data_IF_694980787317
#
_entry.id   IF_694980787317
#
_cell.length_a   1.000
_cell.length_b   1.000
_cell.length_c   1.000
_cell.angle_alpha   90.00
_cell.angle_beta   90.00
_cell.angle_gamma   90.00
#
_symmetry.space_group_name_H-M   'P 1'
#
loop_
_entity.id
_entity.type
_entity.pdbx_description
1 polymer ?
#
# COMPACT_ATOMS: atom_id res chain seq x y z
N UNK A 1 17.17 -32.50 10.76
CA UNK A 1 15.84 -32.98 9.92
C UNK A 1 14.79 -32.16 9.68
N UNK A 2 14.69 -30.85 10.46
CA UNK A 2 13.30 -30.14 10.40
C UNK A 2 13.93 -29.09 9.38
N UNK A 3 15.15 -28.61 8.85
CA UNK A 3 15.62 -27.22 8.60
C UNK A 3 15.42 -27.88 6.93
N UNK A 4 14.93 -29.03 6.13
CA UNK A 4 14.86 -28.51 5.15
C UNK A 4 13.46 -28.70 4.08
N UNK A 5 12.70 -28.74 5.61
CA UNK A 5 11.30 -28.69 5.17
C UNK A 5 10.15 -27.47 5.06
N UNK A 6 11.36 -26.43 5.26
CA UNK A 6 11.28 -24.83 5.67
C UNK A 6 11.84 -23.87 4.35
N UNK A 7 11.89 -24.04 3.52
CA UNK A 7 12.66 -23.39 2.43
C UNK A 7 13.07 -22.44 2.94
N UNK A 8 14.49 -22.76 3.49
CA UNK A 8 15.90 -21.68 4.08
C UNK A 8 16.43 -21.17 3.04
N UNK A 9 16.60 -19.88 2.35
CA UNK A 9 17.29 -19.47 1.64
C UNK A 9 18.87 -19.24 2.67
N UNK A 10 19.99 -19.53 1.69
CA UNK A 10 21.16 -19.45 2.24
C UNK A 10 21.43 -18.02 3.41
N UNK A 11 21.97 -18.59 4.35
CA UNK A 11 22.71 -17.07 4.81
C UNK A 11 23.71 -16.33 4.17
N UNK A 12 24.00 -16.24 3.50
CA UNK A 12 25.27 -15.22 2.64
C UNK A 12 23.91 -14.44 1.59
N UNK A 13 22.85 -15.19 1.38
CA UNK A 13 21.54 -14.36 0.54
C UNK A 13 21.49 -13.21 1.34
N UNK A 14 21.06 -13.65 2.60
CA UNK A 14 20.16 -12.32 3.42
C UNK A 14 21.53 -11.38 3.90
N UNK A 15 22.83 -11.47 3.88
CA UNK A 15 24.03 -11.21 4.47
C UNK A 15 23.98 -10.40 2.97
N UNK A 16 24.10 -10.72 2.00
CA UNK A 16 24.38 -9.53 0.57
C UNK A 16 22.96 -9.05 0.08
N UNK A 17 21.58 -9.60 0.66
CA UNK A 17 20.76 -8.43 0.67
C UNK A 17 20.90 -7.23 1.52
N UNK A 18 21.36 -7.52 2.69
CA UNK A 18 21.14 -6.65 3.84
C UNK A 18 22.26 -5.35 3.40
N UNK A 19 23.51 -6.00 2.85
CA UNK A 19 24.13 -5.13 2.52
C UNK A 19 23.77 -4.25 1.65
N UNK A 20 23.30 -4.77 0.19
CA UNK A 20 22.74 -3.96 -0.99
C UNK A 20 21.55 -3.13 -0.58
N UNK A 21 20.49 -3.43 0.00
CA UNK A 21 19.41 -2.54 1.02
C UNK A 21 19.93 -1.35 1.92
N UNK A 22 21.38 -1.87 2.28
CA UNK A 22 20.99 -0.63 3.72
C UNK A 22 22.33 0.60 2.62
N UNK A 23 23.25 0.00 1.26
CA UNK A 23 23.71 1.04 0.54
C UNK A 23 22.93 2.00 -0.33
N UNK A 24 21.32 1.32 -0.32
CA UNK A 24 20.77 1.85 -1.19
C UNK A 24 19.72 2.89 -0.52
N UNK A 25 19.54 2.73 1.20
CA UNK A 25 19.38 3.37 2.14
C UNK A 25 19.74 4.05 2.28
N UNK A 26 21.34 4.63 2.79
CA UNK A 26 22.21 5.09 2.82
C UNK A 26 22.73 6.10 1.79
N UNK A 27 21.99 6.19 0.58
CA UNK A 27 22.48 7.21 -0.77
C UNK A 27 21.31 8.30 -0.33
N UNK A 28 19.76 7.58 -0.08
CA UNK A 28 18.84 8.56 0.01
C UNK A 28 18.44 9.28 1.17
N UNK A 29 19.24 8.48 2.47
CA UNK A 29 18.96 9.33 3.62
C UNK A 29 19.97 10.74 4.21
N UNK A 30 20.13 11.28 3.19
CA UNK A 30 20.14 12.85 3.09
C UNK A 30 18.42 13.28 3.82
N UNK A 31 17.57 13.09 3.34
CA UNK A 31 16.48 13.33 4.08
C UNK A 31 15.64 13.24 4.83
N UNK A 32 16.59 12.54 6.06
CA UNK A 32 16.67 12.25 6.90
C UNK A 32 15.20 12.38 8.40
N UNK A 33 13.97 12.21 7.39
CA UNK A 33 12.44 12.20 7.63
C UNK A 33 12.28 11.00 7.98
N UNK A 34 11.18 10.65 9.42
CA UNK A 34 11.11 9.44 9.75
C UNK A 34 10.32 8.97 8.20
N UNK A 35 10.44 8.07 7.99
CA UNK A 35 9.50 7.89 6.14
C UNK A 35 9.48 6.26 6.64
N UNK A 36 8.68 5.48 5.88
CA UNK A 36 8.44 3.91 5.78
C UNK A 36 9.11 3.85 4.16
N UNK A 37 9.59 2.49 4.39
CA UNK A 37 10.07 1.84 3.25
C UNK A 37 9.46 0.40 3.26
N UNK A 38 8.86 -0.43 1.97
CA UNK A 38 8.76 -1.65 2.02
C UNK A 38 9.29 -2.18 0.99
N UNK A 39 9.97 -3.63 1.02
CA UNK A 39 10.41 -4.78 0.05
C UNK A 39 9.33 -5.43 -0.54
N UNK A 40 9.04 -5.37 -1.94
CA UNK A 40 8.22 -5.94 -2.47
C UNK A 40 8.54 -7.15 -3.08
N UNK A 41 8.27 -8.33 -2.60
CA UNK A 41 8.68 -9.58 -2.96
C UNK A 41 9.59 -10.20 -1.95
N UNK A 42 9.31 -9.93 -0.73
CA UNK A 42 10.54 -10.04 0.11
C UNK A 42 10.38 -12.01 0.51
N UNK A 43 11.55 -12.28 0.58
CA UNK A 43 12.32 -13.44 0.70
C UNK A 43 12.01 -14.37 1.80
N UNK A 44 11.40 -13.67 3.01
CA UNK A 44 11.21 -14.14 3.82
C UNK A 44 10.47 -12.77 4.84
N UNK A 45 9.73 -13.40 6.23
CA UNK A 45 8.80 -12.64 6.94
C UNK A 45 9.82 -11.76 7.37
N UNK A 46 8.95 -9.87 7.96
CA UNK A 46 10.32 -9.84 8.68
C UNK A 46 11.51 -9.20 7.94
N UNK A 47 11.28 -9.25 6.22
CA UNK A 47 12.57 -9.10 6.09
C UNK A 47 12.89 -7.46 6.17
N UNK A 48 11.43 -6.58 6.24
CA UNK A 48 11.96 -5.00 6.44
C UNK A 48 12.74 -4.86 7.59
N UNK A 49 12.47 -5.66 8.94
CA UNK A 49 12.73 -5.33 10.14
C UNK A 49 14.45 -5.90 9.88
N UNK A 50 14.60 -7.19 9.25
CA UNK A 50 15.75 -7.95 9.43
C UNK A 50 16.80 -6.71 9.06
N UNK A 51 16.40 -5.84 7.35
CA UNK A 51 17.37 -4.74 7.13
C UNK A 51 17.11 -3.63 8.04
N UNK A 52 16.50 -3.63 8.81
CA UNK A 52 15.95 -2.48 10.05
C UNK A 52 15.18 -1.22 9.23
N UNK A 53 14.20 -1.64 8.18
CA UNK A 53 13.44 -0.68 7.48
C UNK A 53 12.94 -0.04 8.56
N UNK A 54 11.98 0.80 8.49
CA UNK A 54 10.84 1.08 8.68
C UNK A 54 9.52 0.62 7.95
N UNK A 55 9.30 -0.05 8.33
CA UNK A 55 8.34 -1.34 7.07
C UNK A 55 6.87 -1.40 7.53
N UNK A 56 5.98 -1.82 6.96
CA UNK A 56 4.72 -2.16 7.70
C UNK A 56 4.35 -3.25 7.61
N UNK A 57 5.00 -4.67 6.75
CA UNK A 57 4.78 -6.29 6.93
C UNK A 57 5.38 -6.22 8.14
N UNK A 58 4.51 -7.51 9.03
CA UNK A 58 4.82 -8.36 10.17
C UNK A 58 4.47 -9.55 10.51
N UNK A 59 5.00 -10.39 10.80
CA UNK A 59 4.43 -11.65 11.23
C UNK A 59 4.63 -11.49 12.91
N UNK A 60 3.39 -11.11 13.19
CA UNK A 60 3.38 -11.62 15.04
C UNK A 60 2.06 -11.49 15.53
N UNK A 61 2.87 -12.79 16.39
CA UNK A 61 1.13 -13.02 17.62
C UNK A 61 0.28 -12.07 17.84
N UNK A 62 0.83 -10.99 18.03
CA UNK A 62 0.24 -9.68 19.19
C UNK A 62 -0.69 -8.78 17.90
N UNK A 63 -0.26 -9.08 16.87
CA UNK A 63 -1.52 -7.86 16.22
C UNK A 63 -2.77 -8.59 16.88
N UNK A 64 -3.65 -7.35 16.33
CA UNK A 64 -4.98 -6.55 17.21
C UNK A 64 -6.20 -7.14 15.90
N UNK A 65 -7.04 -7.12 16.20
CA UNK A 65 -8.32 -7.29 15.35
C UNK A 65 -8.46 -6.49 14.43
N UNK A 66 -8.33 -4.87 15.31
CA UNK A 66 -8.44 -3.66 14.33
C UNK A 66 -7.88 -3.73 13.33
N UNK A 67 -6.27 -3.79 13.65
CA UNK A 67 -5.42 -4.09 12.85
C UNK A 67 -5.50 -5.13 11.46
N UNK A 68 -5.90 -6.32 11.83
CA UNK A 68 -6.34 -7.25 10.84
C UNK A 68 -7.11 -7.26 9.75
N UNK A 69 -8.30 -6.38 10.60
CA UNK A 69 -9.36 -6.11 9.22
C UNK A 69 -9.15 -4.69 8.86
N UNK A 70 -8.19 -4.16 9.07
CA UNK A 70 -7.76 -2.67 8.34
C UNK A 70 -6.96 -3.19 7.25
N UNK A 71 -5.68 -4.11 7.48
CA UNK A 71 -4.87 -4.26 6.19
C UNK A 71 -5.96 -5.52 5.10
N UNK A 72 -6.59 -6.42 6.03
CA UNK A 72 -7.38 -7.74 4.79
C UNK A 72 -8.00 -6.15 4.06
N UNK A 73 -8.71 -5.41 4.62
CA UNK A 73 -9.92 -4.35 3.90
C UNK A 73 -9.54 -3.42 2.89
N UNK A 74 -8.31 -3.28 3.41
CA UNK A 74 -7.00 -2.19 2.26
C UNK A 74 -6.88 -3.03 1.17
N UNK A 75 -6.87 -4.15 1.03
CA UNK A 75 -6.45 -5.03 0.30
C UNK A 75 -4.68 -5.33 0.19
N UNK A 76 -4.45 -5.73 1.56
CA UNK A 76 -2.85 -6.18 1.44
C UNK A 76 -2.99 -7.64 2.22
N UNK A 77 -1.93 -8.43 1.07
CA UNK A 77 -1.89 -9.82 2.06
C UNK A 77 -2.07 -9.88 3.02
N UNK A 78 -2.94 -11.25 3.66
CA UNK A 78 -2.77 -11.00 4.96
C UNK A 78 -3.31 -12.83 5.04
N UNK A 79 -2.47 -13.14 5.98
CA UNK A 79 -2.57 -14.45 6.38
C UNK A 79 -2.30 -14.80 7.40
N UNK A 80 -2.65 -15.81 8.28
CA UNK A 80 -3.20 -15.99 10.10
C UNK A 80 -1.72 -16.24 10.64
N UNK A 81 -1.68 -14.62 11.44
CA UNK A 81 -0.61 -14.11 12.11
C UNK A 81 0.16 -13.54 11.42
N UNK A 82 -0.11 -12.78 9.70
CA UNK A 82 1.10 -12.17 9.50
C UNK A 82 0.14 -11.09 8.33
N UNK A 83 0.55 -9.58 7.86
CA UNK A 83 0.26 -9.75 6.99
C UNK A 83 1.65 -8.65 6.11
N UNK A 84 1.57 -8.47 4.61
CA UNK A 84 2.64 -8.21 3.57
C UNK A 84 2.31 -6.82 3.22
N UNK A 85 3.51 -6.01 2.64
CA UNK A 85 3.16 -5.13 1.20
C UNK A 85 2.57 -5.22 0.14
N UNK A 86 2.41 -6.80 -0.19
CA UNK A 86 1.67 -7.38 -1.20
C UNK A 86 0.50 -6.58 -1.77
N UNK A 87 -0.05 -6.20 -2.17
CA UNK A 87 -1.76 -5.55 -2.78
C UNK A 87 -1.89 -4.31 -2.13
N UNK A 88 -0.51 -4.00 -1.65
CA UNK A 88 -0.53 -2.17 -1.52
C UNK A 88 -1.03 -1.32 -2.62
N UNK A 89 -1.76 -0.17 -2.54
CA UNK A 89 -1.95 0.44 -4.17
C UNK A 89 -1.51 1.62 -3.65
N UNK A 90 -1.24 2.83 -4.82
CA UNK A 90 -0.77 4.09 -4.59
C UNK A 90 -1.34 4.71 -3.59
N UNK A 91 -2.43 4.85 -3.40
CA UNK A 91 -3.26 5.68 -2.53
C UNK A 91 -2.81 4.96 -0.66
N UNK A 92 -2.44 3.39 -0.49
CA UNK A 92 -2.31 3.19 0.62
C UNK A 92 -0.80 3.16 0.90
N UNK A 93 -0.14 3.65 -0.21
CA UNK A 93 1.18 3.80 0.15
C UNK A 93 1.39 5.38 0.28
N UNK A 94 0.58 6.55 0.01
CA UNK A 94 0.74 7.79 -0.02
C UNK A 94 0.17 7.88 1.62
N UNK A 95 -1.02 7.29 2.25
CA UNK A 95 -1.39 7.34 3.41
C UNK A 95 -0.64 6.82 4.39
N UNK A 96 -0.27 5.61 4.05
CA UNK A 96 0.56 4.61 5.32
C UNK A 96 2.11 5.52 4.99
N UNK A 97 2.81 6.49 4.39
CA UNK A 97 3.81 7.15 4.27
C UNK A 97 5.14 6.06 3.74
N UNK A 98 4.88 5.67 3.00
CA UNK A 98 5.81 4.58 2.16
C UNK A 98 6.50 5.49 1.40
N UNK A 99 7.23 5.69 1.61
CA UNK A 99 8.50 6.67 1.03
C UNK A 99 8.88 6.02 -0.12
N UNK A 100 10.00 5.03 0.14
CA UNK A 100 10.64 3.98 -0.71
C UNK A 100 10.30 2.74 -1.04
N UNK A 101 10.14 2.58 -2.35
CA UNK A 101 10.24 1.38 -2.79
C UNK A 101 11.18 0.18 -2.83
N UNK A 102 11.68 -0.91 -2.42
CA UNK A 102 12.74 -1.76 -2.41
C UNK A 102 12.53 -2.86 -3.33
N UNK A 103 12.66 -2.69 -4.58
CA UNK A 103 12.03 -3.90 -5.54
C UNK A 103 13.04 -4.80 -6.31
N UNK A 104 12.67 -6.40 -5.83
CA UNK A 104 13.78 -7.35 -6.11
C UNK A 104 13.91 -6.56 -8.04
N UNK A 105 15.48 -6.94 -8.90
CA UNK A 105 15.27 -6.79 -10.18
C UNK A 105 14.58 -7.92 -10.57
N UNK A 106 14.06 -8.73 -10.19
CA UNK A 106 13.33 -9.90 -10.74
C UNK A 106 11.72 -9.18 -10.99
N UNK A 107 11.34 -7.91 -10.41
CA UNK A 107 9.90 -7.27 -11.05
C UNK A 107 10.54 -6.11 -11.96
N UNK A 108 9.47 -5.59 -12.94
CA UNK A 108 9.53 -4.01 -13.09
C UNK A 108 8.27 -3.85 -12.77
N UNK A 109 8.10 -2.21 -11.59
CA UNK A 109 7.44 -1.43 -11.34
C UNK A 109 6.69 -0.81 -12.47
N UNK A 110 5.02 -1.06 -13.10
CA UNK A 110 4.68 0.04 -13.47
C UNK A 110 4.03 1.15 -12.59
N UNK A 111 4.89 2.05 -11.96
CA UNK A 111 4.77 2.67 -11.30
C UNK A 111 4.95 4.42 -11.57
N UNK A 112 4.15 4.96 -10.79
CA UNK A 112 4.75 6.84 -11.48
C UNK A 112 6.07 6.99 -10.53
N UNK A 113 6.29 6.32 -9.07
CA UNK A 113 7.37 6.31 -8.80
C UNK A 113 9.02 6.16 -9.39
N UNK A 114 9.93 7.53 -9.00
CA UNK A 114 10.54 7.59 -9.29
C UNK A 114 11.74 6.59 -8.74
N UNK A 115 12.61 6.08 -9.46
CA UNK A 115 13.86 5.43 -9.48
C UNK A 115 15.21 6.13 -9.14
N UNK A 116 15.50 6.10 -8.26
CA UNK A 116 16.56 6.71 -7.16
C UNK A 116 17.75 6.02 -7.21
N UNK A 117 18.01 4.57 -7.32
CA UNK A 117 19.15 4.25 -7.30
C UNK A 117 18.91 1.74 -7.55
N UNK A 118 20.08 1.58 -7.92
CA UNK A 118 20.17 0.34 -8.54
C UNK A 118 21.19 -0.59 -7.50
N UNK A 119 20.85 -1.59 -7.30
CA UNK A 119 21.64 -2.31 -6.50
C UNK A 119 22.08 -4.09 -7.77
N UNK A 120 22.49 -4.75 -7.67
CA UNK A 120 22.57 -5.80 -8.14
C UNK A 120 21.33 -6.67 -7.92
N UNK A 121 20.93 -6.62 -7.05
CA UNK A 121 19.81 -7.77 -6.41
C UNK A 121 18.41 -6.79 -6.59
N UNK A 122 18.54 -5.09 -6.09
CA UNK A 122 17.51 -4.53 -6.01
C UNK A 122 17.32 -3.17 -7.13
N UNK A 123 15.87 -2.77 -7.39
CA UNK A 123 15.69 -1.52 -7.72
C UNK A 123 15.19 -0.58 -6.38
N UNK A 124 15.70 0.49 -6.01
CA UNK A 124 15.13 1.78 -5.31
C UNK A 124 13.88 2.29 -5.76
N UNK A 125 12.89 2.82 -5.04
CA UNK A 125 12.00 3.75 -5.86
C UNK A 125 11.55 4.61 -4.93
N UNK A 126 11.66 5.97 -5.27
CA UNK A 126 10.67 7.05 -4.06
C UNK A 126 9.31 7.62 -4.48
N UNK A 127 8.43 7.01 -3.85
CA UNK A 127 7.17 7.96 -3.91
C UNK A 127 7.10 9.18 -3.58
N UNK A 128 6.76 9.84 -4.70
CA UNK A 128 6.66 11.53 -4.51
C UNK A 128 5.68 11.96 -3.72
N UNK A 129 4.05 10.85 -3.80
CA UNK A 129 3.19 11.12 -2.76
C UNK A 129 2.90 11.31 -1.37
N UNK A 130 3.66 10.08 -0.89
CA UNK A 130 4.45 9.78 0.61
C UNK A 130 3.82 10.77 1.48
N UNK A 131 2.85 11.06 2.19
CA UNK A 131 2.21 11.70 3.29
C UNK A 131 3.75 11.43 4.81
N UNK A 132 3.48 12.42 5.48
CA UNK A 132 4.37 12.57 6.74
C UNK A 132 3.51 11.32 7.81
N UNK A 133 4.55 11.27 8.58
CA UNK A 133 3.55 10.24 10.30
C UNK A 133 2.67 11.02 10.18
N UNK A 134 2.44 12.09 10.19
CA UNK A 134 1.41 12.80 10.87
C UNK A 134 0.60 13.92 9.76
N UNK A 135 -0.62 13.91 9.49
CA UNK A 135 -1.37 15.03 8.90
C UNK A 135 -2.79 15.15 8.92
N UNK A 136 -3.60 16.38 8.76
CA UNK A 136 -4.92 16.84 9.36
C UNK A 136 -5.60 16.24 8.10
N UNK A 137 -6.68 15.69 8.88
CA UNK A 137 -7.95 15.37 8.20
C UNK A 137 -9.08 16.19 8.39
N UNK A 138 -10.63 16.01 8.01
CA UNK A 138 -11.74 16.05 8.20
C UNK A 138 -12.39 15.79 9.46
N UNK A 139 -12.91 16.18 10.45
CA UNK A 139 -13.74 15.49 11.34
C UNK A 139 -14.47 14.30 10.91
N UNK A 140 -15.28 14.03 9.59
CA UNK A 140 -15.77 13.05 8.83
C UNK A 140 -14.92 11.48 8.62
N UNK A 141 -13.50 12.04 8.86
CA UNK A 141 -12.96 10.70 8.91
C UNK A 141 -13.54 9.67 10.11
N UNK A 142 -14.44 9.96 10.76
CA UNK A 142 -14.17 9.20 11.73
C UNK A 142 -15.81 8.46 11.38
N UNK A 143 -16.69 9.19 10.45
CA UNK A 143 -17.59 8.23 9.96
C UNK A 143 -17.90 7.40 8.60
N UNK A 144 -16.43 7.09 8.07
CA UNK A 144 -16.43 6.28 7.30
C UNK A 144 -16.92 4.68 7.93
N UNK A 145 -17.42 3.64 7.11
CA UNK A 145 -17.19 2.28 7.42
C UNK A 145 -16.33 1.49 6.49
N UNK A 146 -15.67 1.01 6.99
CA UNK A 146 -14.79 -0.20 6.62
C UNK A 146 -15.85 -1.51 5.71
N UNK A 147 -17.00 -0.90 5.33
CA UNK A 147 -17.41 -2.00 4.65
C UNK A 147 -17.41 -1.72 2.91
N UNK A 148 -17.37 -3.17 2.56
CA UNK A 148 -17.16 -2.58 1.16
C UNK A 148 -17.24 -4.35 0.36
N UNK A 149 -17.80 -4.17 -0.92
CA UNK A 149 -17.26 -5.63 -1.50
C UNK A 149 -15.79 -5.65 -1.80
N UNK A 150 -14.95 -5.23 -2.17
CA UNK A 150 -13.93 -5.13 -2.33
C UNK A 150 -12.50 -4.00 -2.12
N UNK A 151 -11.44 -4.15 -1.84
CA UNK A 151 -10.31 -3.56 -1.14
C UNK A 151 -10.61 -1.99 -1.98
N UNK A 152 -10.69 -1.52 -3.32
CA UNK A 152 -10.85 -0.25 -3.96
C UNK A 152 -12.35 0.63 -3.63
N UNK A 153 -13.44 -0.27 -3.02
CA UNK A 153 -14.33 0.43 -2.35
C UNK A 153 -13.97 1.12 -1.01
N UNK A 154 -13.44 -0.05 -0.34
CA UNK A 154 -13.28 0.17 1.30
C UNK A 154 -12.34 1.78 0.82
N UNK A 155 -11.40 1.70 -0.09
CA UNK A 155 -10.21 2.73 -0.09
C UNK A 155 -11.29 4.20 -0.44
N UNK A 156 -11.95 4.05 -1.52
CA UNK A 156 -13.00 5.11 -1.36
C UNK A 156 -13.56 5.54 -0.65
N UNK A 157 -14.17 4.98 0.46
CA UNK A 157 -14.80 5.30 1.41
C UNK A 157 -13.70 6.36 2.41
N UNK A 158 -13.00 5.61 2.70
CA UNK A 158 -11.64 6.25 3.52
C UNK A 158 -10.99 7.63 2.85
N UNK A 159 -11.13 7.75 1.57
CA UNK A 159 -10.30 8.55 1.06
C UNK A 159 -11.92 9.57 0.96
N UNK A 160 -13.20 9.52 0.62
CA UNK A 160 -13.93 10.52 0.85
C UNK A 160 -14.44 10.91 2.23
N UNK A 161 -13.81 9.89 3.56
CA UNK A 161 -14.24 10.44 5.18
C UNK A 161 -13.25 11.14 4.81
N UNK A 162 -11.38 10.91 4.74
CA UNK A 162 -10.42 11.63 5.07
C UNK A 162 -10.18 13.05 4.03
N UNK A 163 -10.19 12.83 2.55
CA UNK A 163 -10.07 14.07 1.95
C UNK A 163 -11.47 14.51 1.14
N UNK A 164 -12.58 13.67 1.16
CA UNK A 164 -13.77 14.48 0.78
C UNK A 164 -14.16 14.19 -0.77
N UNK A 165 -13.31 13.05 -1.38
CA UNK A 165 -13.22 12.64 -2.78
C UNK A 165 -12.97 11.10 -2.71
N UNK A 166 -13.52 10.84 -3.53
CA UNK A 166 -13.15 9.10 -3.83
C UNK A 166 -12.30 8.98 -5.05
N UNK A 167 -11.31 7.97 -5.32
CA UNK A 167 -10.04 7.95 -6.27
C UNK A 167 -11.04 6.83 -7.16
N UNK A 168 -11.11 5.66 -6.89
CA UNK A 168 -11.47 4.94 -8.02
C UNK A 168 -13.19 4.63 -8.65
N UNK A 169 -12.86 4.82 -10.10
CA UNK A 169 -13.54 4.66 -10.73
C UNK A 169 -14.26 2.89 -10.79
N UNK A 170 -14.82 2.86 -10.31
CA UNK A 170 -15.27 0.86 -9.77
C UNK A 170 -15.95 0.36 -11.37
N UNK A 171 -16.25 -0.64 -11.59
CA UNK A 171 -16.23 -1.35 -12.80
C UNK A 171 -16.75 -2.76 -12.33
N UNK A 172 -17.80 -3.59 -12.38
CA UNK A 172 -17.68 -5.25 -12.73
C UNK A 172 -17.19 -5.50 -13.91
N UNK A 173 -16.10 -6.33 -13.46
CA UNK A 173 -15.85 -6.98 -15.56
C UNK A 173 -15.89 -8.14 -15.66
N UNK A 174 -17.08 -8.49 -16.56
CA UNK A 174 -17.33 -9.98 -17.18
C UNK A 174 -16.30 -10.72 -17.88
N UNK A 175 -15.81 -11.88 -17.71
CA UNK A 175 -15.11 -12.99 -18.43
C UNK A 175 -15.86 -13.57 -19.27
N UNK A 176 -15.11 -13.80 -20.13
CA UNK A 176 -15.38 -15.00 -21.43
C UNK A 176 -14.64 -16.31 -20.98
N UNK A 177 -15.86 -17.20 -20.74
CA UNK A 177 -15.43 -18.38 -20.56
C UNK A 177 -15.05 -19.49 -21.82
N UNK A 178 -13.92 -19.41 -21.89
CA UNK A 178 -13.00 -20.27 -23.57
C UNK A 178 -13.51 -21.96 -23.50
N UNK A 179 -13.85 -22.64 -24.45
CA UNK A 179 -14.39 -23.72 -24.68
C UNK A 179 -13.69 -25.14 -23.85
N UNK A 180 -12.37 -24.71 -22.77
CA UNK A 180 -11.77 -25.15 -21.61
C UNK A 180 -12.08 -25.12 -20.74
N UNK A 181 -12.90 -24.04 -20.21
CA UNK A 181 -13.51 -23.52 -19.43
C UNK A 181 -12.17 -22.36 -18.42
N UNK A 182 -11.39 -21.97 -18.96
CA UNK A 182 -10.42 -21.10 -18.47
C UNK A 182 -11.20 -19.47 -18.79
N UNK A 183 -11.33 -18.74 -17.63
CA UNK A 183 -11.85 -17.46 -17.72
C UNK A 183 -10.92 -16.28 -18.56
N UNK A 184 -11.34 -15.82 -19.17
CA UNK A 184 -10.29 -14.72 -19.93
C UNK A 184 -11.30 -13.03 -19.36
N UNK A 185 -10.40 -12.13 -19.57
CA UNK A 185 -10.82 -10.97 -19.66
C UNK A 185 -9.79 -9.60 -20.25
N UNK A 186 -10.67 -9.06 -21.05
CA UNK A 186 -9.85 -8.23 -21.66
C UNK A 186 -10.15 -6.80 -21.46
N UNK A 187 -9.27 -5.87 -20.72
CA UNK A 187 -9.27 -4.50 -20.31
C UNK A 187 -8.60 -3.53 -21.01
N UNK A 188 -9.47 -2.30 -21.47
CA UNK A 188 -8.70 -1.66 -21.81
C UNK A 188 -8.53 -0.05 -20.81
N UNK A 189 -7.27 0.10 -20.81
CA UNK A 189 -6.86 0.98 -19.94
C UNK A 189 -6.69 2.49 -20.83
N UNK A 190 -7.15 3.73 -20.18
CA UNK A 190 -7.05 4.84 -21.08
C UNK A 190 -5.53 5.65 -20.76
N UNK A 191 -5.05 6.29 -21.85
CA UNK A 191 -3.77 6.87 -21.63
C UNK A 191 -4.18 7.98 -20.37
N UNK A 192 -3.07 7.44 -19.25
CA UNK A 192 -2.73 7.93 -18.26
C UNK A 192 -3.42 7.79 -17.07
N UNK A 193 -4.13 6.18 -17.41
CA UNK A 193 -5.09 5.81 -16.82
C UNK A 193 -4.81 4.61 -15.79
N UNK A 194 -4.83 4.51 -14.62
CA UNK A 194 -4.28 3.72 -13.60
C UNK A 194 -5.27 2.82 -13.27
N UNK A 195 -5.00 1.57 -13.39
CA UNK A 195 -5.69 0.24 -13.03
C UNK A 195 -5.14 -0.93 -12.00
N UNK A 196 -6.26 -0.84 -11.47
CA UNK A 196 -6.27 -2.28 -10.78
C UNK A 196 -7.47 -3.14 -10.51
N UNK A 197 -6.93 -4.25 -10.66
CA UNK A 197 -7.87 -5.29 -10.72
C UNK A 197 -8.08 -6.34 -9.87
N UNK A 198 -9.21 -6.67 -8.38
CA UNK A 198 -9.79 -7.72 -8.06
C UNK A 198 -10.25 -8.65 -8.42
N UNK A 199 -9.92 -9.83 -8.17
CA UNK A 199 -10.32 -11.08 -8.81
C UNK A 199 -10.38 -11.90 -7.33
N UNK A 200 -11.16 -11.89 -6.81
CA UNK A 200 -11.66 -12.93 -5.68
C UNK A 200 -11.44 -14.49 -5.90
N UNK A 201 -10.85 -14.91 -4.51
CA UNK A 201 -10.55 -15.90 -4.47
C UNK A 201 -9.81 -16.94 -5.82
N UNK A 202 -9.28 -16.27 -6.91
CA UNK A 202 -8.76 -16.60 -7.80
C UNK A 202 -7.22 -15.93 -8.31
N UNK A 203 -6.39 -16.74 -8.05
CA UNK A 203 -4.79 -16.42 -8.45
C UNK A 203 -4.91 -16.08 -10.39
N UNK A 204 -4.89 -15.16 -10.65
CA UNK A 204 -4.81 -15.13 -13.02
C UNK A 204 -3.54 -15.97 -13.35
N UNK A 205 -3.33 -17.33 -14.02
CA UNK A 205 -2.64 -17.93 -14.39
C UNK A 205 -1.63 -17.52 -15.58
N UNK A 206 -1.88 -16.37 -16.42
CA UNK A 206 -1.25 -15.59 -16.93
C UNK A 206 -1.61 -14.28 -17.22
N UNK A 207 -0.86 -12.76 -17.16
CA UNK A 207 -1.18 -11.50 -17.90
C UNK A 207 -0.80 -11.50 -18.70
N UNK A 208 -0.90 -10.62 -19.56
CA UNK A 208 -0.10 -10.31 -21.26
C UNK A 208 -1.05 -8.58 -21.11
N UNK A 209 0.20 -7.68 -21.39
CA UNK A 209 -0.32 -6.16 -21.62
C UNK A 209 0.44 -6.61 -22.86
N UNK A 210 -0.34 -5.95 -23.76
CA UNK A 210 -0.16 -5.36 -25.14
C UNK A 210 0.33 -6.28 -26.30
N UNK A 211 0.26 -7.64 -25.61
CA UNK A 211 0.51 -9.25 -26.10
C UNK A 211 2.14 -9.53 -25.68
N UNK A 212 2.47 -9.14 -24.68
CA UNK A 212 3.35 -9.22 -23.51
C UNK A 212 3.46 -9.91 -22.48
N UNK A 213 3.61 -11.33 -22.49
CA UNK A 213 3.19 -12.06 -20.94
C UNK A 213 4.24 -11.46 -20.08
N UNK A 214 3.72 -10.94 -18.78
CA UNK A 214 4.17 -11.10 -17.75
C UNK A 214 4.32 -11.84 -16.56
N UNK A 215 5.57 -11.40 -15.81
CA UNK A 215 5.79 -12.87 -15.35
C UNK A 215 4.78 -13.02 -13.83
N UNK A 216 4.16 -14.34 -13.24
CA UNK A 216 3.68 -14.71 -12.36
C UNK A 216 3.82 -13.68 -11.02
N UNK A 217 4.96 -13.26 -10.76
CA UNK A 217 5.18 -12.85 -9.29
C UNK A 217 4.55 -12.00 -9.02
N UNK A 218 3.73 -11.20 -9.65
CA UNK A 218 2.64 -9.64 -9.72
C UNK A 218 1.34 -9.93 -9.01
N UNK A 219 1.38 -11.24 -8.40
CA UNK A 219 -0.24 -11.62 -8.01
C UNK A 219 0.15 -11.56 -6.32
N UNK A 220 -0.36 -10.89 -5.59
CA UNK A 220 -0.62 -10.83 -4.57
C UNK A 220 -2.21 -10.73 -4.19
N UNK A 221 -2.53 -11.26 -3.67
CA UNK A 221 -4.23 -11.76 -2.50
C UNK A 221 -5.14 -11.17 -3.46
N UNK A 222 -4.84 -11.83 -4.54
CA UNK A 222 -6.18 -11.67 -5.78
C UNK A 222 -6.67 -9.92 -6.12
N UNK A 223 -5.48 -9.24 -5.82
CA UNK A 223 -5.01 -7.92 -6.18
C UNK A 223 -4.20 -7.29 -7.18
N UNK A 224 -4.39 -7.01 -8.58
CA UNK A 224 -3.36 -6.69 -9.48
C UNK A 224 -3.20 -5.29 -10.21
N UNK A 225 -2.15 -4.77 -9.68
CA UNK A 225 -1.84 -3.47 -10.24
C UNK A 225 -1.76 -3.93 -11.80
N UNK A 226 -2.49 -3.24 -12.42
CA UNK A 226 -2.43 -2.97 -14.19
C UNK A 226 -1.04 -1.75 -14.35
N UNK A 227 -0.82 -1.15 -13.94
CA UNK A 227 -0.06 0.29 -14.01
C UNK A 227 -0.19 1.14 -14.68
N UNK A 228 -0.19 2.30 -15.16
CA UNK A 228 -0.55 3.33 -15.68
C UNK A 228 0.65 2.98 -17.18
N UNK A 229 0.07 3.67 -18.42
CA UNK A 229 0.52 3.58 -19.75
C UNK A 229 0.18 5.01 -20.01
N UNK A 230 1.29 5.31 -21.00
CA UNK A 230 1.16 6.67 -22.18
C UNK A 230 0.21 6.74 -23.33
N UNK A 231 -0.11 5.26 -23.15
CA UNK A 231 -1.24 5.20 -24.38
C UNK A 231 -2.10 4.17 -24.29
N UNK A 232 -3.24 3.98 -25.13
CA UNK A 232 -3.94 2.82 -24.66
C UNK A 232 -3.58 1.94 -24.45
N UNK A 233 -3.60 1.13 -23.58
CA UNK A 233 -3.26 -0.10 -23.48
C UNK A 233 -4.14 -1.48 -23.10
N UNK A 234 -4.17 -2.57 -23.86
CA UNK A 234 -4.92 -3.91 -23.77
C UNK A 234 -3.95 -4.68 -22.32
N UNK A 235 -4.84 -5.03 -21.33
CA UNK A 235 -4.39 -6.09 -20.85
C UNK A 235 -5.79 -7.15 -20.77
N UNK A 236 -4.71 -8.49 -21.88
CA UNK A 236 -5.38 -9.70 -21.17
C UNK A 236 -5.02 -10.50 -20.17
N UNK A 237 -6.14 -10.99 -19.40
CA UNK A 237 -5.82 -11.80 -18.43
C UNK A 237 -6.64 -13.13 -18.71
N UNK A 238 -5.76 -14.64 -17.97
CA UNK A 238 -6.41 -15.69 -18.00
C UNK A 238 -6.54 -16.36 -16.82
N UNK A 239 -7.37 -16.69 -15.90
CA UNK A 239 -7.57 -17.77 -14.68
C UNK A 239 -8.39 -18.95 -15.13
N UNK A 240 -8.28 -19.50 -13.81
CA UNK A 240 -8.38 -21.46 -13.73
C UNK A 240 -9.80 -21.25 -13.26
N UNK A 241 -11.04 -21.04 -13.65
CA UNK A 241 -12.40 -21.52 -13.41
C UNK A 241 -12.75 -20.76 -12.10
N UNK A 242 -14.19 -20.11 -12.29
CA UNK A 242 -14.89 -20.07 -11.08
C UNK A 242 -14.18 -18.67 -10.79
N UNK A 243 -14.18 -17.61 -11.24
CA UNK A 243 -14.08 -16.88 -11.31
C UNK A 243 -15.52 -15.85 -11.05
N UNK A 244 -16.03 -15.04 -9.94
CA UNK A 244 -16.85 -14.53 -9.73
C UNK A 244 -16.83 -13.71 -9.33
N UNK A 245 -17.60 -11.76 -10.18
CA UNK A 245 -17.22 -10.72 -9.76
C UNK A 245 -16.19 -9.68 -9.59
N UNK A 246 -15.39 -10.07 -11.00
CA UNK A 246 -13.96 -9.55 -10.76
C UNK A 246 -14.54 -7.44 -11.18
N UNK A 247 -13.50 -6.83 -10.24
CA UNK A 247 -13.82 -5.53 -10.20
C UNK A 247 -12.25 -4.75 -10.97
N UNK A 248 -12.66 -3.96 -11.46
CA UNK A 248 -11.93 -2.97 -11.90
C UNK A 248 -12.29 -1.84 -11.43
N UNK A 249 -10.91 -0.92 -10.76
CA UNK A 249 -10.67 0.38 -10.28
C UNK A 249 -9.86 1.03 -10.79
N UNK A 250 -9.91 2.25 -11.81
CA UNK A 250 -9.47 3.12 -12.72
C UNK A 250 -9.25 4.23 -11.75
N UNK A 251 -8.36 5.37 -12.01
CA UNK A 251 -8.06 6.46 -11.69
C UNK A 251 -7.33 7.15 -12.69
N UNK A 252 -7.47 8.87 -12.99
CA UNK A 252 -6.12 9.68 -13.64
C UNK A 252 -4.95 9.72 -12.36
N UNK A 253 -4.07 10.22 -12.54
CA UNK A 253 -2.84 10.33 -11.73
C UNK A 253 -2.86 11.65 -11.46
N UNK A 254 -3.93 12.39 -12.15
CA UNK A 254 -4.41 14.21 -11.32
C UNK A 254 -5.17 13.73 -10.31
N UNK A 255 -5.78 12.79 -10.26
CA UNK A 255 -7.02 12.80 -8.91
C UNK A 255 -6.54 11.94 -7.67
N UNK A 256 -5.04 11.48 -7.88
CA UNK A 256 -4.38 10.99 -6.67
C UNK A 256 -3.71 12.25 -5.76
N UNK A 257 -3.09 13.05 -7.38
CA UNK A 257 -2.27 14.55 -6.75
C UNK A 257 -3.27 15.71 -6.37
N UNK A 258 -4.45 15.47 -6.38
CA UNK A 258 -5.63 16.56 -5.71
C UNK A 258 -5.68 16.01 -4.25
N UNK A 259 -6.09 14.78 -4.09
CA UNK A 259 -6.07 14.35 -2.89
C UNK A 259 -4.66 14.63 -2.01
N UNK A 260 -3.54 14.10 -2.41
CA UNK A 260 -2.30 14.18 -1.63
C UNK A 260 -2.08 16.11 -1.72
N UNK A 261 -2.30 16.58 -2.72
CA UNK A 261 -2.27 18.04 -2.42
C UNK A 261 -3.36 18.67 -0.88
N UNK A 262 -4.23 17.86 -0.86
CA UNK A 262 -4.96 18.16 0.20
C UNK A 262 -4.58 17.83 1.47
N UNK A 263 -4.48 16.35 1.38
CA UNK A 263 -4.02 16.11 2.33
C UNK A 263 -2.74 16.32 2.72
N UNK A 264 -1.41 16.46 2.41
CA UNK A 264 0.13 17.59 2.28
C UNK A 264 -0.32 18.79 3.12
N UNK A 265 -1.47 19.58 3.04
CA UNK A 265 -1.27 20.81 3.33
C UNK A 265 -0.89 21.06 4.78
N UNK A 266 -1.15 20.28 5.58
CA UNK A 266 -0.93 20.23 7.21
C UNK A 266 -0.63 19.28 7.73
N UNK A 267 0.71 18.36 7.66
CA UNK A 267 1.11 17.91 8.15
C UNK A 267 2.52 17.79 8.75
N UNK A 268 3.32 16.94 9.65
CA UNK A 268 4.20 16.93 10.46
C UNK A 268 5.02 15.49 10.59
N UNK A 269 6.34 15.35 10.53
CA UNK A 269 7.13 14.52 10.98
C UNK A 269 6.83 13.89 12.57
N UNK A 270 6.87 13.05 13.00
CA UNK A 270 6.41 12.20 14.35
C UNK A 270 8.18 11.51 14.91
N UNK A 271 8.89 12.13 14.65
CA UNK A 271 10.69 11.94 14.70
C UNK A 271 10.37 11.65 16.50
N UNK A 272 11.11 9.98 16.37
CA UNK A 272 10.93 9.75 17.99
C UNK A 272 10.02 9.76 18.16
N UNK A 273 8.73 9.95 17.75
CA UNK A 273 6.97 9.95 18.39
C UNK A 273 6.60 11.28 18.99
N UNK A 274 7.59 12.42 18.51
CA UNK A 274 7.35 13.55 18.68
C UNK A 274 7.41 14.95 17.54
N UNK A 275 6.27 15.39 17.40
CA UNK A 275 5.94 16.54 16.40
C UNK A 275 5.61 17.61 16.63
N UNK A 276 5.65 18.49 15.91
CA UNK A 276 4.77 19.85 16.01
C UNK A 276 4.00 20.20 14.38
N UNK A 277 2.72 21.09 14.84
CA UNK A 277 2.17 21.06 13.70
C UNK A 277 1.17 22.52 14.07
N UNK A 278 1.06 23.43 13.27
CA UNK A 278 0.13 24.54 13.55
C UNK A 278 -1.18 23.84 12.93
N UNK A 279 -2.42 23.80 13.93
CA UNK A 279 -3.42 23.61 13.20
C UNK A 279 -4.71 24.93 12.93
N UNK A 280 -5.15 24.61 11.52
CA UNK A 280 -5.03 25.93 10.87
C UNK A 280 -6.75 26.54 11.42
N UNK A 281 -7.35 25.06 11.40
CA UNK A 281 -8.78 24.94 11.82
C UNK A 281 -9.09 23.63 12.44
N UNK A 282 -9.97 23.58 13.43
CA UNK A 282 -10.65 22.08 14.22
C UNK A 282 -10.82 20.83 13.20
N UNK A 283 -10.01 19.62 13.87
CA UNK A 283 -9.96 18.36 13.12
C UNK A 283 -9.34 17.41 13.87
N UNK A 284 -8.83 16.54 13.04
CA UNK A 284 -7.96 15.36 13.28
C UNK A 284 -6.65 15.23 12.56
N UNK A 285 -6.09 15.02 13.31
CA UNK A 285 -4.84 14.58 13.42
C UNK A 285 -4.77 13.32 13.09
N UNK A 286 -4.42 12.48 11.81
CA UNK A 286 -4.63 10.98 11.48
C UNK A 286 -2.97 10.80 11.63
N UNK A 287 -2.24 9.58 12.49
CA UNK A 287 -1.40 9.13 12.19
C UNK A 287 -1.12 7.63 11.48
N UNK A 288 -0.39 8.14 10.42
CA UNK A 288 0.17 6.89 9.69
C UNK A 288 0.54 5.30 9.87
N UNK A 289 -0.12 5.43 11.27
CA UNK A 289 0.01 4.33 12.30
C UNK A 289 -0.89 3.04 12.77
N UNK A 290 -1.09 1.97 12.83
CA UNK A 290 -2.06 1.30 13.26
C UNK A 290 -2.68 1.86 14.65
N UNK A 291 -3.90 1.55 14.91
CA UNK A 291 -4.37 1.98 16.53
C UNK A 291 -4.08 0.57 17.01
N UNK A 292 -3.97 1.24 18.28
CA UNK A 292 -3.01 0.53 19.42
C UNK A 292 -4.08 1.13 20.89
N UNK A 293 -4.65 0.33 21.63
CA UNK A 293 -5.68 0.69 22.44
C UNK A 293 -4.60 1.11 23.71
N UNK A 294 -3.66 0.96 24.31
CA UNK A 294 -2.88 1.04 24.87
C UNK A 294 -1.86 2.24 24.62
N UNK A 295 -1.87 2.60 23.50
CA UNK A 295 -0.95 3.40 22.81
C UNK A 295 -1.84 5.03 23.54
N UNK A 296 -0.52 5.73 24.22
CA UNK A 296 -0.69 7.51 24.83
C UNK A 296 -0.49 8.88 23.77
N UNK A 297 -1.18 9.27 23.54
CA UNK A 297 -0.45 10.69 22.96
C UNK A 297 -0.96 11.63 23.83
N UNK A 298 0.14 12.69 23.72
CA UNK A 298 0.31 14.04 24.24
C UNK A 298 0.44 15.26 23.37
N UNK A 299 -0.80 15.80 23.56
CA UNK A 299 -1.27 17.16 23.05
C UNK A 299 -0.76 18.05 23.82
N UNK A 300 0.70 19.39 24.14
CA UNK A 300 0.68 20.16 24.54
C UNK A 300 0.67 19.57 25.99
N UNK A 301 1.58 18.49 25.75
CA UNK A 301 1.84 17.69 27.80
C UNK A 301 0.50 17.46 28.22
N UNK A 302 -0.38 17.49 27.56
CA UNK A 302 -1.87 16.71 28.39
C UNK A 302 -2.02 15.61 27.45
N UNK A 303 -2.73 14.32 28.39
CA UNK A 303 -2.64 13.51 27.51
C UNK A 303 -3.91 13.75 26.50
N UNK A 304 -4.16 13.03 25.18
CA UNK A 304 -5.39 13.39 24.79
C UNK A 304 -6.37 11.84 24.59
N UNK A 305 -7.40 12.04 24.02
CA UNK A 305 -8.04 11.12 23.44
C UNK A 305 -7.41 10.67 22.41
N UNK A 306 -7.22 9.38 22.19
CA UNK A 306 -7.37 8.86 21.03
C UNK A 306 -8.34 8.30 20.51
N UNK A 307 -8.41 8.04 18.79
CA UNK A 307 -9.29 8.05 18.10
C UNK A 307 -9.12 6.44 17.21
N UNK A 308 -9.88 5.37 17.46
CA UNK A 308 -9.80 4.29 16.21
C UNK A 308 -10.51 4.90 14.73
N UNK A 309 -9.97 5.18 14.16
CA UNK A 309 -10.47 5.49 12.90
C UNK A 309 -10.26 4.03 11.95
N UNK A 310 -10.99 3.23 12.19
CA UNK A 310 -11.27 2.00 11.90
C UNK A 310 -10.02 1.03 11.19
N UNK A 311 -8.93 1.05 12.09
CA UNK A 311 -7.84 0.97 12.46
C UNK A 311 -6.60 1.43 12.53
N UNK A 312 -6.87 2.78 12.05
CA UNK A 312 -5.39 4.07 11.80
C UNK A 312 -5.78 4.45 13.88
N UNK A 313 -4.94 5.30 13.93
CA UNK A 313 -4.82 6.18 15.06
C UNK A 313 -5.18 7.85 14.59
N UNK A 314 -5.97 7.98 15.33
CA UNK A 314 -6.50 9.12 15.02
C UNK A 314 -6.37 10.45 16.47
N UNK A 315 -5.97 11.72 16.71
CA UNK A 315 -6.75 12.78 17.31
C UNK A 315 -7.00 13.73 17.00
N UNK A 316 -8.02 14.54 17.78
CA UNK A 316 -8.72 15.48 17.96
C UNK A 316 -7.59 16.76 18.37
N UNK A 317 -7.67 17.68 16.95
CA UNK A 317 -6.71 18.96 17.67
C UNK A 317 -7.82 20.46 17.32
N UNK A 318 -7.98 21.18 18.21
CA UNK A 318 -8.31 22.61 17.74
C UNK A 318 -7.23 23.43 17.01
N UNK A 319 -7.66 24.33 16.57
CA UNK A 319 -7.29 25.65 15.77
C UNK A 319 -6.26 26.11 17.18
N UNK A 320 -4.72 26.24 16.41
CA UNK A 320 -3.88 26.67 17.54
C UNK A 320 -2.00 26.24 17.11
N UNK A 321 -1.43 26.67 17.97
CA UNK A 321 -0.04 26.41 17.42
C UNK A 321 0.07 25.45 17.84
#
# INVERSE_FOLDING_TARGET
>A
VSITYNGTASRDIYVESEQEVSELMDSVNADQVNYRAAIVNPLVRNEELLYQLNGISMYSSTNTEEMWDFVKNMGFENLENRYQYAGATEAMDMLLGIRYLICRNTRTLNTSYQKMGESPSFDLYKNPRALKAGYMVSDSAVDYAMAGTNPMEVQNRLLRGIAGKRLYNLKTVSSETTLTGIAAFNICLKKNEHGYLYIPGTEPDTVTINGQEQKSDYWNNNFLDLGTYDTETIVHITANSGIHETVLGTYQEADLDEIYEKLSLQQTDLAGGKGNITVQRDGILMIGSFYDPDMQIYVDGKKAETLNLQGLTGVKLSAGP
#
